data_IF_866867219031
#
_entry.id   IF_866867219031
#
_cell.length_a   1.000
_cell.length_b   1.000
_cell.length_c   1.000
_cell.angle_alpha   90.00
_cell.angle_beta   90.00
_cell.angle_gamma   90.00
#
_symmetry.space_group_name_H-M   'P 1'
#
loop_
_entity.id
_entity.type
_entity.pdbx_description
1 polymer ?
#
# COMPACT_ATOMS: atom_id res chain seq x y z
N UNK A 1 -3.56 19.68 -5.26
CA UNK A 1 -4.41 18.05 -5.20
C UNK A 1 -5.61 18.25 -5.77
N UNK A 2 -6.37 19.04 -6.47
CA UNK A 2 -7.60 19.20 -6.90
C UNK A 2 -7.59 18.98 -8.20
N UNK A 3 -6.22 18.74 -8.81
CA UNK A 3 -6.62 18.16 -10.33
C UNK A 3 -6.32 16.22 -9.99
N UNK A 4 -5.83 16.02 -9.13
CA UNK A 4 -5.41 14.29 -8.57
C UNK A 4 -6.73 13.20 -8.48
N UNK A 5 -7.62 13.87 -7.94
CA UNK A 5 -8.89 13.45 -7.24
C UNK A 5 -9.81 13.02 -8.49
N UNK A 6 -9.80 13.42 -10.03
CA UNK A 6 -10.41 13.33 -10.78
C UNK A 6 -10.03 11.42 -11.19
N UNK A 7 -8.84 11.62 -11.62
CA UNK A 7 -7.86 9.99 -11.84
C UNK A 7 -8.47 9.45 -11.07
N UNK A 8 -8.09 9.74 -9.82
CA UNK A 8 -8.30 8.57 -8.56
C UNK A 8 -9.68 7.83 -9.11
N UNK A 9 -10.34 9.28 -8.87
CA UNK A 9 -11.82 8.72 -9.07
C UNK A 9 -12.03 7.78 -10.06
N UNK A 10 -11.66 7.92 -11.41
CA UNK A 10 -11.72 7.47 -12.86
C UNK A 10 -11.29 6.03 -12.50
N UNK A 11 -10.04 5.32 -11.40
CA UNK A 11 -9.56 4.32 -11.30
C UNK A 11 -10.47 3.95 -10.02
N UNK A 12 -11.12 4.31 -9.14
CA UNK A 12 -12.12 3.72 -8.41
C UNK A 12 -13.25 3.15 -8.78
N UNK A 13 -13.67 4.28 -10.22
CA UNK A 13 -14.92 3.59 -11.17
C UNK A 13 -15.15 2.52 -11.72
N UNK A 14 -13.48 2.55 -12.38
CA UNK A 14 -12.62 1.61 -13.23
C UNK A 14 -12.73 0.03 -11.95
N UNK A 15 -12.04 0.29 -11.22
CA UNK A 15 -11.87 -0.89 -9.87
C UNK A 15 -13.73 -1.52 -9.85
N UNK A 16 -14.55 -0.34 -9.60
CA UNK A 16 -15.78 -0.82 -9.04
C UNK A 16 -16.45 -1.80 -10.54
N UNK A 17 -16.28 -1.64 -11.61
CA UNK A 17 -16.21 -1.93 -12.91
C UNK A 17 -15.84 -3.48 -12.87
N UNK A 18 -14.95 -3.62 -12.37
CA UNK A 18 -14.22 -5.19 -12.46
C UNK A 18 -14.98 -5.99 -10.91
N UNK A 19 -15.28 -5.25 -10.17
CA UNK A 19 -15.38 -6.01 -9.08
C UNK A 19 -17.34 -6.30 -9.63
N UNK A 20 -17.99 -5.48 -10.22
CA UNK A 20 -19.68 -6.00 -10.66
C UNK A 20 -18.96 -7.23 -11.51
N UNK A 21 -18.39 -6.74 -12.40
CA UNK A 21 -17.89 -7.97 -13.52
C UNK A 21 -17.44 -9.58 -13.22
N UNK A 22 -16.91 -9.14 -12.03
CA UNK A 22 -16.63 -10.52 -11.44
C UNK A 22 -17.37 -11.26 -9.70
N UNK A 23 -18.26 -10.11 -9.71
CA UNK A 23 -19.30 -10.47 -8.82
C UNK A 23 -20.38 -11.51 -8.88
N UNK A 24 -20.29 -12.24 -8.13
CA UNK A 24 -21.42 -13.65 -8.32
C UNK A 24 -22.57 -12.95 -8.15
N UNK A 25 -24.02 -13.40 -8.38
CA UNK A 25 -25.49 -13.27 -8.37
C UNK A 25 -25.36 -13.21 -6.54
N UNK A 26 -24.97 -13.93 -5.83
CA UNK A 26 -24.78 -14.37 -4.87
C UNK A 26 -24.38 -13.36 -3.92
N UNK A 27 -23.72 -12.64 -4.59
CA UNK A 27 -22.14 -11.23 -3.83
C UNK A 27 -21.18 -11.70 -4.07
N UNK A 28 -20.83 -12.75 -4.15
CA UNK A 28 -20.11 -13.28 -3.85
C UNK A 28 -18.15 -12.88 -4.93
N UNK A 29 -17.47 -12.57 -4.35
CA UNK A 29 -15.64 -11.97 -5.23
C UNK A 29 -15.13 -13.35 -4.80
N UNK A 30 -14.64 -14.17 -5.78
CA UNK A 30 -13.38 -15.20 -5.56
C UNK A 30 -12.30 -14.12 -5.91
N UNK A 31 -10.90 -14.47 -4.68
CA UNK A 31 -9.65 -14.28 -5.03
C UNK A 31 -9.64 -12.32 -4.77
N UNK A 32 -10.35 -11.90 -4.16
CA UNK A 32 -10.42 -10.13 -3.85
C UNK A 32 -9.35 -9.81 -3.45
N UNK A 33 -7.95 -10.38 -3.54
CA UNK A 33 -6.46 -9.96 -2.54
C UNK A 33 -5.74 -9.99 -4.24
N UNK A 34 -6.75 -10.78 -5.07
CA UNK A 34 -5.57 -11.06 -6.60
C UNK A 34 -6.36 -10.11 -7.49
N UNK A 35 -7.75 -9.31 -7.18
CA UNK A 35 -8.44 -8.37 -8.03
C UNK A 35 -7.71 -7.21 -8.03
N UNK A 36 -6.93 -6.67 -7.42
CA UNK A 36 -6.26 -5.60 -6.95
C UNK A 36 -4.82 -5.56 -8.56
N UNK A 37 -4.49 -6.95 -8.02
CA UNK A 37 -3.42 -7.25 -9.02
C UNK A 37 -4.03 -7.80 -10.56
N UNK A 38 -5.31 -8.19 -10.77
CA UNK A 38 -5.69 -8.52 -12.07
C UNK A 38 -6.19 -7.54 -12.93
N UNK A 39 -6.39 -6.37 -12.54
CA UNK A 39 -6.23 -5.34 -13.42
C UNK A 39 -5.13 -4.86 -14.41
N UNK A 40 -4.59 -5.65 -15.43
CA UNK A 40 -3.68 -5.11 -16.41
C UNK A 40 -2.80 -4.60 -15.94
N UNK A 41 -1.67 -5.47 -14.70
CA UNK A 41 -0.73 -4.75 -14.38
C UNK A 41 0.10 -5.34 -15.12
N UNK A 42 0.99 -4.26 -16.06
CA UNK A 42 1.68 -4.22 -17.67
C UNK A 42 3.07 -5.18 -16.52
N UNK A 43 3.57 -6.69 -17.56
CA UNK A 43 4.73 -7.23 -16.89
C UNK A 43 5.73 -6.52 -16.19
N UNK A 44 5.69 -5.16 -16.34
CA UNK A 44 6.14 -4.17 -15.84
C UNK A 44 6.28 -4.01 -13.89
N UNK A 45 4.92 -3.58 -13.88
CA UNK A 45 3.98 -3.79 -12.68
C UNK A 45 4.57 -4.68 -12.21
N UNK A 46 4.06 -5.92 -12.27
CA UNK A 46 4.14 -7.40 -11.50
C UNK A 46 5.33 -7.36 -11.45
N UNK A 47 6.61 -7.13 -11.81
CA UNK A 47 7.93 -7.25 -11.80
C UNK A 47 8.54 -6.07 -10.80
N UNK A 48 7.91 -4.99 -10.61
CA UNK A 48 8.21 -4.21 -9.76
C UNK A 48 7.80 -4.53 -8.44
N UNK A 49 6.37 -4.82 -7.97
CA UNK A 49 5.68 -5.61 -7.38
C UNK A 49 6.15 -6.87 -6.30
N UNK A 50 6.92 -7.81 -7.23
CA UNK A 50 7.91 -8.84 -6.99
C UNK A 50 9.37 -8.31 -6.28
N UNK A 51 9.98 -7.19 -7.49
CA UNK A 51 11.13 -6.66 -6.33
C UNK A 51 11.04 -6.19 -5.30
N UNK A 52 9.90 -4.92 -4.78
CA UNK A 52 10.02 -5.00 -3.71
C UNK A 52 9.35 -5.54 -2.58
N UNK A 53 8.48 -6.63 -3.22
CA UNK A 53 8.66 -7.74 -1.85
C UNK A 53 9.52 -8.90 -1.29
N UNK A 54 10.81 -8.37 -2.53
CA UNK A 54 11.72 -9.19 -2.47
C UNK A 54 12.71 -8.25 -1.69
N UNK A 55 13.00 -6.92 -2.20
CA UNK A 55 13.62 -6.02 -1.09
C UNK A 55 13.28 -6.00 0.10
N UNK A 56 11.64 -5.90 0.49
CA UNK A 56 11.93 -5.43 2.00
C UNK A 56 12.05 -7.17 2.87
N UNK A 57 11.72 -8.10 2.16
CA UNK A 57 11.88 -9.41 2.74
C UNK A 57 13.46 -9.33 2.81
N UNK A 58 14.00 -9.11 2.09
CA UNK A 58 15.73 -9.11 1.97
C UNK A 58 16.47 -8.05 3.49
N UNK A 59 15.55 -6.91 3.56
CA UNK A 59 15.63 -5.77 4.51
C UNK A 59 15.45 -6.27 5.99
N UNK A 60 14.64 -7.09 6.01
CA UNK A 60 13.87 -7.60 7.38
C UNK A 60 15.25 -9.08 7.87
N UNK A 61 15.20 -9.72 7.06
CA UNK A 61 16.04 -11.03 7.13
C UNK A 61 17.67 -10.53 7.40
N UNK A 62 18.21 -9.84 6.62
CA UNK A 62 19.31 -8.73 6.96
C UNK A 62 19.61 -8.04 8.43
N UNK A 63 18.12 -7.71 9.29
CA UNK A 63 18.00 -6.78 10.29
C UNK A 63 18.10 -7.76 11.19
N UNK A 64 17.02 -8.84 11.13
CA UNK A 64 16.76 -9.72 12.61
C UNK A 64 17.75 -10.89 11.93
N UNK A 65 18.50 -11.22 11.42
CA UNK A 65 19.63 -12.39 10.73
C UNK A 65 20.53 -12.00 11.29
N UNK A 66 21.54 -13.42 11.25
CA UNK A 66 22.70 -13.24 11.04
C UNK A 66 23.13 -12.63 10.10
N UNK A 67 24.52 -11.52 10.47
CA UNK A 67 25.08 -10.40 9.76
C UNK A 67 25.98 -10.92 8.66
N UNK A 68 26.08 -12.28 8.62
CA UNK A 68 27.26 -12.66 7.28
C UNK A 68 27.31 -11.78 5.71
N UNK A 69 26.22 -11.08 6.25
CA UNK A 69 26.43 -10.23 4.36
C UNK A 69 27.47 -8.93 4.66
N UNK A 70 27.88 -8.59 5.54
CA UNK A 70 29.12 -7.85 6.55
C UNK A 70 30.70 -8.52 5.88
N UNK A 71 30.45 -9.68 5.66
CA UNK A 71 31.61 -10.40 5.41
C UNK A 71 32.32 -10.87 4.14
N UNK A 72 31.19 -11.45 3.42
CA UNK A 72 30.96 -12.06 1.78
C UNK A 72 29.80 -12.00 1.30
N UNK A 73 29.32 -11.59 0.21
CA UNK A 73 28.20 -11.22 -0.61
C UNK A 73 27.38 -12.76 -0.66
N UNK A 74 26.54 -12.76 0.23
CA UNK A 74 25.75 -13.75 0.48
C UNK A 74 24.50 -13.22 -0.48
N UNK A 75 23.53 -14.72 -0.67
CA UNK A 75 22.56 -15.13 -1.56
C UNK A 75 21.42 -13.64 -1.08
N UNK A 76 21.07 -13.58 0.30
CA UNK A 76 20.44 -12.33 0.85
C UNK A 76 20.83 -10.59 0.76
N UNK A 77 22.35 -10.82 0.57
CA UNK A 77 22.75 -9.66 -0.05
C UNK A 77 22.58 -9.49 -1.24
N UNK A 78 23.00 -10.17 -2.38
CA UNK A 78 22.33 -10.53 -3.88
C UNK A 78 21.18 -10.41 -4.36
N UNK A 79 20.44 -10.61 -3.51
CA UNK A 79 18.59 -10.56 -3.90
C UNK A 79 18.40 -9.38 -3.11
N UNK A 80 18.99 -8.68 -1.82
CA UNK A 80 18.62 -6.98 -1.74
C UNK A 80 19.23 -6.55 -3.14
N UNK A 81 20.49 -6.54 -3.25
CA UNK A 81 21.09 -5.47 -4.02
C UNK A 81 20.13 -5.35 -6.10
N UNK A 82 20.29 -6.87 -6.54
CA UNK A 82 19.09 -7.33 -7.33
C UNK A 82 17.94 -7.10 -7.23
N UNK A 83 16.95 -7.04 -6.40
CA UNK A 83 15.69 -6.52 -6.07
C UNK A 83 15.61 -4.88 -5.89
N UNK A 84 17.19 -4.16 -5.86
CA UNK A 84 16.95 -2.46 -5.14
C UNK A 84 17.19 -1.81 -6.88
N UNK A 85 18.09 -2.86 -7.85
CA UNK A 85 18.63 -2.32 -8.76
C UNK A 85 17.29 -2.36 -10.09
N UNK A 86 16.33 -3.38 -9.41
CA UNK A 86 14.71 -4.02 -10.81
C UNK A 86 14.42 -2.81 -10.07
N UNK A 87 14.26 -2.51 -8.81
CA UNK A 87 13.29 -1.28 -8.40
C UNK A 87 13.33 0.35 -9.33
N UNK A 88 14.87 0.71 -9.16
CA UNK A 88 15.27 1.66 -9.60
C UNK A 88 15.05 1.68 -11.15
N UNK A 89 15.82 0.58 -11.96
CA UNK A 89 15.23 0.94 -13.00
C UNK A 89 14.05 0.70 -13.78
N UNK A 90 12.90 -0.13 -13.23
CA UNK A 90 11.47 0.44 -13.70
C UNK A 90 11.12 1.70 -13.72
N UNK A 91 11.24 1.93 -11.61
CA UNK A 91 10.73 3.62 -11.64
C UNK A 91 11.73 4.72 -12.61
N UNK A 92 12.56 4.46 -12.37
CA UNK A 92 13.45 5.49 -13.26
C UNK A 92 12.89 5.35 -14.85
N UNK A 93 12.32 4.19 -15.38
CA UNK A 93 11.68 4.19 -17.17
C UNK A 93 10.36 5.22 -17.03
N UNK A 94 9.73 4.95 -15.73
CA UNK A 94 8.20 4.86 -15.62
C UNK A 94 8.31 6.96 -15.73
N UNK A 95 9.40 7.18 -14.56
CA UNK A 95 9.90 8.64 -15.13
C UNK A 95 9.88 9.39 -15.87
N UNK A 96 10.70 8.51 -16.97
CA UNK A 96 11.41 9.08 -17.96
C UNK A 96 10.19 8.97 -19.29
N UNK A 97 9.23 8.16 -18.88
CA UNK A 97 8.15 8.38 -20.05
C UNK A 97 7.26 9.12 -19.44
N UNK A 98 6.74 9.37 -18.61
CA UNK A 98 5.73 10.39 -17.79
C UNK A 98 6.64 12.09 -17.90
N UNK A 99 7.53 12.17 -17.88
CA UNK A 99 8.48 13.26 -18.80
C UNK A 99 8.10 13.93 -20.26
N UNK A 100 8.62 12.34 -20.94
CA UNK A 100 8.31 12.83 -22.14
C UNK A 100 6.90 12.49 -22.93
N UNK A 101 5.76 12.33 -22.33
CA UNK A 101 4.43 12.72 -22.40
C UNK A 101 4.21 13.79 -21.85
N UNK A 102 4.61 14.82 -20.97
CA UNK A 102 4.38 15.58 -20.02
C UNK A 102 4.88 16.98 -21.08
N UNK A 103 5.99 17.08 -22.19
CA UNK A 103 6.62 17.31 -23.19
C UNK A 103 6.07 17.68 -24.52
N UNK A 104 4.96 16.90 -24.64
CA UNK A 104 4.64 16.75 -25.64
C UNK A 104 2.73 17.00 -26.11
N UNK A 105 2.17 17.50 -24.77
CA UNK A 105 1.12 17.80 -24.49
C UNK A 105 1.37 19.29 -24.22
N UNK A 106 1.26 20.38 -25.23
CA UNK A 106 0.86 22.04 -25.02
C UNK A 106 -0.53 22.01 -24.07
N UNK A 107 0.11 22.67 -23.04
CA UNK A 107 -1.00 23.33 -21.97
C UNK A 107 -2.26 23.10 -21.86
N UNK A 108 -1.94 21.81 -21.05
CA UNK A 108 -3.74 21.49 -20.03
C UNK A 108 -3.01 21.36 -18.61
N UNK A 109 -3.24 22.66 -18.07
CA UNK A 109 -2.18 23.40 -16.70
C UNK A 109 -2.64 22.52 -15.31
N UNK A 110 -3.44 21.50 -15.50
CA UNK A 110 -4.68 20.46 -14.39
C UNK A 110 -3.04 19.44 -13.63
N UNK A 111 -3.18 18.96 -14.44
CA UNK A 111 -1.79 17.48 -14.09
C UNK A 111 -0.06 18.54 -13.72
N UNK A 112 0.21 19.07 -12.07
CA UNK A 112 1.33 18.49 -11.39
C UNK A 112 1.14 17.10 -10.73
N UNK A 113 1.46 16.07 -11.58
CA UNK A 113 1.23 14.80 -10.90
C UNK A 113 2.59 15.33 -9.38
N UNK A 114 2.48 14.36 -8.54
CA UNK A 114 3.16 14.55 -7.21
C UNK A 114 4.45 14.43 -7.25
N UNK A 115 4.93 13.61 -8.26
CA UNK A 115 5.94 13.09 -8.83
C UNK A 115 6.89 14.24 -9.56
N UNK A 116 6.37 15.21 -10.78
CA UNK A 116 6.28 16.22 -11.26
C UNK A 116 6.98 17.33 -10.30
N UNK A 117 5.80 17.86 -9.11
CA UNK A 117 6.38 18.70 -8.17
C UNK A 117 7.67 18.79 -7.31
N UNK A 118 7.57 17.45 -7.31
CA UNK A 118 9.27 16.65 -6.70
C UNK A 118 10.25 16.86 -7.99
N UNK A 119 10.11 16.65 -8.79
CA UNK A 119 10.98 16.74 -9.75
C UNK A 119 11.59 18.10 -9.97
N UNK A 120 10.48 19.19 -10.31
CA UNK A 120 10.59 20.55 -10.18
C UNK A 120 11.01 21.01 -9.35
N UNK A 121 11.27 20.78 -8.14
CA UNK A 121 12.10 21.67 -6.69
C UNK A 121 13.50 21.57 -6.99
N UNK A 122 13.75 23.08 -6.89
CA UNK A 122 15.04 23.29 -7.30
C UNK A 122 16.25 22.72 -6.00
N UNK A 123 15.76 22.95 -4.97
CA UNK A 123 16.41 22.44 -3.56
C UNK A 123 17.10 20.91 -3.37
N UNK A 124 16.24 20.34 -4.77
CA UNK A 124 16.43 18.44 -4.45
C UNK A 124 17.84 18.58 -5.71
N UNK A 125 18.60 17.33 -5.12
CA UNK A 125 19.20 17.27 -6.16
C UNK A 125 18.37 15.86 -7.19
N UNK A 126 19.20 15.63 -8.70
CA UNK A 126 18.66 14.59 -9.59
C UNK A 126 18.63 13.24 -8.19
N UNK A 127 19.76 12.94 -8.37
CA UNK A 127 19.23 11.57 -6.85
C UNK A 127 17.95 11.82 -5.90
N UNK A 128 18.12 12.77 -5.29
CA UNK A 128 17.17 12.77 -4.16
C UNK A 128 15.86 12.71 -4.30
N UNK A 129 15.87 13.50 -6.05
CA UNK A 129 14.23 13.19 -6.83
C UNK A 129 14.08 12.38 -6.66
N UNK A 130 14.67 11.36 -7.30
CA UNK A 130 14.63 9.95 -7.91
C UNK A 130 14.74 8.89 -6.87
N UNK A 131 15.40 9.28 -5.55
CA UNK A 131 14.88 8.31 -4.06
C UNK A 131 13.78 8.67 -3.82
N UNK A 132 13.47 9.65 -3.65
CA UNK A 132 11.70 10.14 -3.15
C UNK A 132 10.56 9.70 -4.30
N UNK A 133 10.87 9.73 -5.23
CA UNK A 133 9.69 9.10 -6.48
C UNK A 133 9.71 7.33 -5.94
N UNK A 134 11.00 6.85 -5.55
CA UNK A 134 11.10 5.34 -5.69
C UNK A 134 10.59 4.92 -4.45
N UNK A 135 10.98 5.91 -3.26
CA UNK A 135 10.11 5.59 -1.54
C UNK A 135 8.30 5.49 -1.48
N UNK A 136 8.38 6.68 -2.41
CA UNK A 136 6.92 6.43 -2.44
C UNK A 136 6.14 5.39 -2.97
N UNK A 137 6.74 5.12 -4.25
CA UNK A 137 5.90 4.07 -5.06
C UNK A 137 6.37 2.62 -4.07
N UNK A 138 7.90 2.44 -4.05
CA UNK A 138 7.78 1.40 -3.34
C UNK A 138 7.19 1.14 -1.84
N UNK A 139 6.52 2.35 -0.97
CA UNK A 139 5.93 2.45 -0.01
C UNK A 139 4.16 2.31 -0.48
N UNK A 140 4.13 2.91 -1.53
CA UNK A 140 2.63 2.25 -2.15
C UNK A 140 2.16 0.73 -2.23
N UNK A 141 3.53 0.56 -3.06
CA UNK A 141 3.12 -1.05 -3.00
C UNK A 141 3.05 -1.83 -2.02
N UNK A 142 4.09 -1.84 -0.87
CA UNK A 142 4.33 -1.92 0.31
C UNK A 142 4.41 -1.78 1.77
N UNK A 143 3.14 -1.49 2.76
CA UNK A 143 3.11 -0.53 3.45
C UNK A 143 3.29 -1.66 5.05
N UNK A 144 4.80 -1.81 5.23
CA UNK A 144 4.85 -2.99 6.29
C UNK A 144 5.32 -2.34 7.63
N UNK A 145 6.25 -1.87 7.82
CA UNK A 145 6.82 -1.93 9.34
C UNK A 145 6.36 -1.32 10.26
N UNK A 146 5.08 -0.19 9.92
CA UNK A 146 4.69 0.13 11.21
C UNK A 146 3.37 -0.50 12.21
N UNK A 147 3.20 -1.86 11.49
CA UNK A 147 1.86 -1.96 11.64
C UNK A 147 1.65 -3.30 12.61
N UNK A 148 2.96 -3.78 13.05
CA UNK A 148 2.73 -5.63 14.07
C UNK A 148 2.88 -4.87 15.74
N UNK A 149 3.64 -3.88 15.86
CA UNK A 149 3.29 -3.02 17.12
C UNK A 149 2.24 -2.34 17.60
N UNK A 150 2.07 -1.80 16.72
CA UNK A 150 0.48 -1.04 16.84
C UNK A 150 -0.46 -2.22 16.88
N UNK A 151 -0.49 -2.55 15.94
CA UNK A 151 -1.69 -3.81 16.00
C UNK A 151 -1.32 -5.18 17.37
N UNK A 152 -0.38 -5.48 17.70
CA UNK A 152 -0.33 -6.15 19.37
C UNK A 152 -0.47 -5.08 20.61
N UNK A 153 0.02 -4.26 20.17
CA UNK A 153 -0.41 -3.17 21.45
C UNK A 153 -2.51 -2.60 21.65
N UNK A 154 -2.96 -2.75 19.91
CA UNK A 154 -4.02 -2.69 20.15
C UNK A 154 -5.32 -4.05 20.58
N UNK A 155 -4.36 -4.84 20.83
CA UNK A 155 -5.13 -5.99 21.61
C UNK A 155 -4.82 -6.80 22.54
N UNK A 156 -4.23 -5.56 23.13
CA UNK A 156 -3.97 -5.84 25.10
C UNK A 156 -5.81 -5.33 25.58
N UNK A 157 -5.79 -5.77 26.58
CA UNK A 157 -7.22 -5.47 27.61
C UNK A 157 -7.13 -4.18 28.63
N UNK A 158 -5.34 -4.00 28.39
CA UNK A 158 -5.48 -2.73 29.21
C UNK A 158 -5.00 -1.61 28.66
N UNK A 159 -4.90 -2.00 27.30
CA UNK A 159 -5.26 -0.07 26.13
C UNK A 159 -6.80 -0.29 25.65
N UNK A 160 -7.62 -1.66 25.75
CA UNK A 160 -8.37 -1.18 24.82
C UNK A 160 -9.57 -2.55 25.70
N UNK A 161 -10.77 -2.24 25.63
CA UNK A 161 -11.97 -2.85 26.33
C UNK A 161 -12.59 -4.11 25.02
N UNK A 162 -12.63 -5.36 25.75
CA UNK A 162 -12.67 -6.13 24.66
C UNK A 162 -11.97 -6.00 23.53
N UNK A 163 -10.36 -6.06 23.67
CA UNK A 163 -9.80 -5.95 22.66
C UNK A 163 -9.38 -6.59 21.44
N UNK A 164 -9.79 -8.04 21.53
CA UNK A 164 -9.86 -8.89 20.46
C UNK A 164 -11.16 -8.92 20.06
N UNK A 165 -12.00 -8.64 20.16
CA UNK A 165 -13.12 -8.27 19.22
C UNK A 165 -13.34 -7.00 18.58
N UNK A 166 -13.62 -7.03 17.18
CA UNK A 166 -13.95 -6.35 16.01
C UNK A 166 -15.26 -5.72 16.51
N UNK A 167 -14.84 -4.81 17.08
CA UNK A 167 -16.03 -3.24 17.68
C UNK A 167 -15.91 -2.29 17.19
N UNK A 168 -16.57 -1.55 16.57
CA UNK A 168 -16.08 -0.30 15.32
C UNK A 168 -16.70 0.70 16.28
N UNK A 169 -17.87 0.53 17.04
CA UNK A 169 -18.46 1.08 18.05
C UNK A 169 -17.77 1.89 18.95
N UNK A 170 -17.17 1.43 19.32
CA UNK A 170 -15.79 2.01 20.15
C UNK A 170 -14.93 3.32 19.54
N UNK A 171 -15.48 4.11 18.46
CA UNK A 171 -14.85 4.94 18.07
C UNK A 171 -15.97 6.10 18.13
N UNK A 172 -17.55 5.25 18.49
CA UNK A 172 -18.43 6.59 18.61
C UNK A 172 -18.90 6.63 19.95
N UNK A 173 -19.09 5.19 20.75
CA UNK A 173 -19.14 5.50 22.31
C UNK A 173 -17.70 4.77 22.86
N UNK A 174 -17.03 6.13 23.93
CA UNK A 174 -15.78 6.06 24.04
C UNK A 174 -16.44 5.30 25.21
N UNK A 175 -15.26 4.04 25.95
CA UNK A 175 -15.74 3.43 27.30
C UNK A 175 -14.29 3.09 27.44
N UNK A 176 -13.84 3.34 29.22
CA UNK A 176 -12.33 2.54 29.18
C UNK A 176 -12.22 1.59 29.83
N UNK A 177 -11.19 0.93 28.81
CA UNK A 177 -9.46 1.59 28.93
C UNK A 177 -9.76 1.72 27.12
N UNK A 178 -9.48 3.08 26.51
CA UNK A 178 -9.23 3.23 25.84
C UNK A 178 -8.27 4.29 25.16
N UNK A 179 -7.12 3.70 24.62
CA UNK A 179 -5.73 4.16 24.27
C UNK A 179 -5.91 5.03 22.78
N UNK A 180 -6.23 5.55 22.73
CA UNK A 180 -6.66 5.69 20.78
C UNK A 180 -5.84 6.29 20.71
N UNK A 181 -4.85 6.88 21.34
CA UNK A 181 -3.35 7.57 20.82
C UNK A 181 -2.06 6.59 20.74
N UNK A 182 -2.30 5.28 21.08
CA UNK A 182 -1.72 3.68 20.11
C UNK A 182 -2.04 3.50 18.82
N UNK A 183 -3.72 4.36 18.40
CA UNK A 183 -3.95 3.65 16.68
C UNK A 183 -3.78 5.32 15.71
N UNK A 184 -2.29 4.96 15.58
CA UNK A 184 -2.06 6.01 14.39
C UNK A 184 -1.24 5.13 13.20
N UNK A 185 -2.28 4.49 12.36
CA UNK A 185 -1.67 3.99 11.20
C UNK A 185 -0.77 4.18 9.79
N UNK A 186 -1.30 5.96 10.11
CA UNK A 186 -0.91 6.49 9.44
C UNK A 186 0.25 7.53 9.61
N UNK A 187 0.53 7.72 10.59
CA UNK A 187 1.73 8.00 11.91
C UNK A 187 1.56 9.33 12.38
N UNK A 188 1.68 10.59 12.94
CA UNK A 188 1.23 11.66 13.31
C UNK A 188 2.67 12.75 12.48
N UNK A 189 2.33 14.17 12.54
CA UNK A 189 3.88 14.92 12.45
C UNK A 189 4.23 15.11 11.25
N UNK A 190 5.06 15.55 10.59
CA UNK A 190 5.96 15.71 9.74
C UNK A 190 6.22 14.37 8.82
N UNK A 191 6.57 13.09 9.38
CA UNK A 191 6.21 12.06 8.90
C UNK A 191 5.41 11.31 8.76
N UNK A 192 4.17 11.92 8.85
CA UNK A 192 3.11 11.03 8.34
C UNK A 192 2.87 10.48 6.76
N UNK A 193 1.96 9.56 7.15
CA UNK A 193 2.00 8.82 5.66
C UNK A 193 1.31 10.19 4.39
N UNK A 194 1.77 10.33 3.48
CA UNK A 194 1.32 10.78 2.20
C UNK A 194 0.58 10.37 1.33
N UNK A 195 0.33 8.39 1.76
CA UNK A 195 -0.22 8.09 0.92
C UNK A 195 -1.73 8.11 1.90
N UNK A 196 -1.88 8.91 3.45
CA UNK A 196 -3.12 8.51 3.87
C UNK A 196 -4.78 8.87 3.11
N UNK A 197 -4.72 9.87 2.24
CA UNK A 197 -5.45 10.73 1.46
C UNK A 197 -6.11 9.66 0.58
N UNK A 198 -4.80 8.78 0.10
CA UNK A 198 -5.34 8.10 -1.10
C UNK A 198 -5.89 6.81 -0.41
N UNK A 199 -5.28 6.33 0.41
CA UNK A 199 -6.50 4.96 1.22
C UNK A 199 -7.42 5.52 1.95
N UNK A 200 -7.87 6.73 2.42
CA UNK A 200 -9.00 7.68 3.00
C UNK A 200 -10.30 7.29 1.85
N UNK A 201 -9.79 7.48 -0.01
CA UNK A 201 -10.74 7.90 -0.84
C UNK A 201 -10.97 6.08 -1.13
N UNK A 202 -9.98 5.09 -1.14
CA UNK A 202 -9.87 3.96 -1.42
C UNK A 202 -11.00 3.07 -0.41
N UNK A 203 -11.09 3.92 0.97
CA UNK A 203 -11.93 3.13 1.45
C UNK A 203 -13.46 3.22 1.52
N UNK A 204 -13.53 4.55 0.97
CA UNK A 204 -15.18 5.23 0.43
C UNK A 204 -15.76 4.17 -0.19
N UNK A 205 -14.40 3.75 -1.21
CA UNK A 205 -15.50 2.86 -1.93
C UNK A 205 -16.03 2.05 -1.23
N UNK A 206 -15.10 1.28 -0.31
CA UNK A 206 -16.02 -0.15 0.31
C UNK A 206 -17.18 0.24 1.51
N UNK A 207 -17.47 1.09 1.89
CA UNK A 207 -18.75 1.43 2.64
C UNK A 207 -20.01 1.78 1.46
N UNK A 208 -19.87 1.08 0.07
CA UNK A 208 -21.00 1.46 -0.73
C UNK A 208 -21.36 -0.41 -0.07
N UNK A 209 -20.73 -1.47 0.35
CA UNK A 209 -21.97 -2.82 0.43
C UNK A 209 -21.43 -3.46 1.98
N UNK A 210 -22.44 -3.77 2.52
CA UNK A 210 -21.68 -4.65 3.87
C UNK A 210 -20.66 -5.95 3.40
N UNK A 211 -19.68 -5.93 4.12
CA UNK A 211 -18.45 -6.84 3.54
C UNK A 211 -18.84 -8.04 4.30
N UNK A 212 -19.35 -8.89 3.76
CA UNK A 212 -19.04 -10.32 4.47
C UNK A 212 -18.03 -11.62 4.23
N UNK A 213 -17.56 -12.11 5.07
CA UNK A 213 -16.63 -12.91 5.35
C UNK A 213 -16.90 -14.50 6.09
N UNK A 214 -16.94 -15.36 4.71
CA UNK A 214 -17.32 -16.56 5.44
C UNK A 214 -16.41 -17.75 5.18
N UNK A 215 -15.72 -17.84 6.54
CA UNK A 215 -14.72 -18.61 6.60
C UNK A 215 -13.39 -17.85 7.27
N UNK A 216 -12.65 -18.81 8.10
CA UNK A 216 -11.43 -18.64 8.90
C UNK A 216 -10.62 -17.99 8.69
N UNK A 217 -10.33 -16.33 8.94
CA UNK A 217 -9.12 -15.88 8.56
C UNK A 217 -8.05 -15.89 9.47
N UNK A 218 -7.39 -16.84 8.78
CA UNK A 218 -5.50 -16.73 9.14
C UNK A 218 -4.61 -15.44 8.35
N UNK A 219 -4.19 -15.30 9.79
CA UNK A 219 -2.88 -14.07 9.03
C UNK A 219 -1.55 -14.64 9.44
N UNK A 220 -1.56 -14.21 8.34
CA UNK A 220 0.19 -14.23 8.56
C UNK A 220 1.24 -13.40 8.79
N UNK A 221 2.29 -13.45 9.40
CA UNK A 221 3.42 -12.17 9.46
C UNK A 221 4.71 -12.75 8.46
N UNK A 222 4.69 -12.39 7.42
CA UNK A 222 5.40 -12.09 6.43
C UNK A 222 6.31 -10.62 6.37
N UNK A 223 6.44 -10.07 7.30
CA UNK A 223 6.98 -8.76 7.11
C UNK A 223 5.48 -7.92 7.54
N UNK A 224 4.81 -8.20 6.94
CA UNK A 224 3.55 -7.66 6.53
C UNK A 224 2.64 -8.38 7.32
N UNK A 225 1.61 -8.13 7.72
CA UNK A 225 0.06 -8.95 8.18
C UNK A 225 -0.54 -9.11 6.62
N UNK A 226 -0.26 -10.39 6.44
CA UNK A 226 -1.18 -10.63 4.94
C UNK A 226 -2.50 -12.15 5.43
N UNK A 227 -3.38 -12.40 4.56
CA UNK A 227 -4.12 -13.53 4.40
C UNK A 227 -2.51 -14.66 4.41
N UNK A 228 -2.92 -15.49 4.72
CA UNK A 228 -2.23 -16.60 4.57
C UNK A 228 -2.86 -17.38 3.74
N UNK A 229 -4.16 -17.37 3.25
CA UNK A 229 -4.84 -18.24 1.54
C UNK A 229 -5.57 -17.05 1.20
N UNK A 230 -5.99 -17.41 -0.19
CA UNK A 230 -6.63 -16.48 -1.15
C UNK A 230 -7.97 -15.85 -0.04
N UNK A 231 -8.57 -14.52 -0.46
CA UNK A 231 -9.36 -14.53 0.28
C UNK A 231 -10.55 -13.77 -0.57
N UNK A 232 -12.07 -14.84 0.08
CA UNK A 232 -13.30 -14.80 -0.87
C UNK A 232 -14.47 -13.71 0.16
N UNK A 233 -14.58 -12.78 -0.77
CA UNK A 233 -15.14 -11.52 0.14
C UNK A 233 -17.07 -11.65 -0.22
N UNK A 234 -18.06 -11.58 0.27
CA UNK A 234 -18.98 -11.62 -0.02
C UNK A 234 -19.27 -10.12 0.30
N UNK A 235 -19.50 -9.33 -0.91
CA UNK A 235 -20.02 -7.89 -1.18
C UNK A 235 -21.68 -7.64 -1.24
N UNK A 236 -22.43 -7.51 -0.64
CA UNK A 236 -23.67 -7.33 -0.37
C UNK A 236 -24.43 -6.12 0.28
N UNK A 237 -25.46 -5.53 -0.82
CA UNK A 237 -25.94 -4.46 -0.80
C UNK A 237 -26.65 -4.08 0.66
N UNK A 238 -27.05 -2.62 1.00
CA UNK A 238 -27.64 -2.41 2.63
C UNK A 238 -28.89 -2.53 2.17
#
# INVERSE_FOLDING_TARGET
MQGFLPELNNICDDFLDLLQSCRKPDGTVHGFDQLTNRRRMSSRAATLAAAVKAHFRAQRDSYYGAPLWKFAPTTLYRTFAKSEETIHTIVSELMEEARARAQGAAHDHTMQEIFMTILDNPALDMRDKKAAVIDFITAGIETTFVLAHTGAACRREENFWRAQEYCPERWVEVREPHAAALVAPFGRGRRMCPGKRFVELELNILQRWRVEFDGELDVQFDFLLSPKSPVGLRLVEW
#
